data_IF_072246494275
#
_entry.id   IF_072246494275
#
_cell.length_a   1.000
_cell.length_b   1.000
_cell.length_c   1.000
_cell.angle_alpha   90.00
_cell.angle_beta   90.00
_cell.angle_gamma   90.00
#
_symmetry.space_group_name_H-M   'P 1'
#
loop_
_entity.id
_entity.type
_entity.pdbx_description
1 polymer ?
#
# COMPACT_ATOMS: atom_id res chain seq x y z
N UNK A 1 20.30 7.63 1.06
CA UNK A 1 19.41 8.26 1.40
C UNK A 1 19.10 9.91 1.92
N UNK A 2 20.27 10.39 2.54
CA UNK A 2 20.67 11.41 3.08
C UNK A 2 20.33 12.81 1.77
N UNK A 3 21.57 12.71 0.41
CA UNK A 3 21.52 13.15 -0.62
C UNK A 3 20.22 13.45 -1.03
N UNK A 4 19.56 12.71 -0.69
CA UNK A 4 18.24 12.35 -1.68
C UNK A 4 17.22 13.73 -1.18
N UNK A 5 17.68 13.97 -0.21
CA UNK A 5 16.92 15.15 0.70
C UNK A 5 17.77 16.59 0.82
N UNK A 6 18.95 16.79 -0.18
CA UNK A 6 20.27 17.49 -0.20
C UNK A 6 20.51 17.47 0.89
N UNK A 7 20.88 16.35 2.00
CA UNK A 7 21.64 16.89 3.13
C UNK A 7 22.94 15.56 2.81
N UNK A 8 23.92 16.21 3.72
CA UNK A 8 25.08 15.00 3.97
C UNK A 8 25.40 14.24 4.95
N UNK A 9 24.65 13.94 5.81
CA UNK A 9 24.58 12.73 6.37
C UNK A 9 23.02 11.92 7.14
N UNK A 10 23.45 11.26 7.42
CA UNK A 10 22.44 10.19 8.46
C UNK A 10 21.94 11.36 9.69
N UNK A 11 22.98 11.74 10.39
CA UNK A 11 22.10 12.52 11.41
C UNK A 11 21.36 13.92 10.82
N UNK A 12 21.97 14.69 9.74
CA UNK A 12 21.20 15.44 9.51
C UNK A 12 19.84 15.27 9.03
N UNK A 13 20.18 13.92 8.11
CA UNK A 13 18.41 13.36 8.00
C UNK A 13 17.63 13.37 9.31
N UNK A 14 18.02 12.71 10.50
CA UNK A 14 17.24 12.54 11.62
C UNK A 14 16.92 13.62 12.14
N UNK A 15 17.83 14.38 12.12
CA UNK A 15 17.09 16.03 12.78
C UNK A 15 16.21 16.58 11.81
N UNK A 16 16.50 16.76 10.66
CA UNK A 16 15.29 17.26 9.70
C UNK A 16 14.28 16.92 9.22
N UNK A 17 14.22 15.43 10.09
CA UNK A 17 13.02 15.06 9.55
C UNK A 17 11.87 14.93 11.33
N UNK A 18 12.99 14.99 12.16
CA UNK A 18 12.36 15.18 14.01
C UNK A 18 11.59 16.76 13.74
N UNK A 19 12.76 17.50 13.39
CA UNK A 19 12.36 19.06 13.55
C UNK A 19 11.51 19.77 12.69
N UNK A 20 10.98 18.54 11.67
CA UNK A 20 9.84 18.89 10.31
C UNK A 20 10.34 19.71 9.37
N UNK A 21 11.41 19.71 8.79
CA UNK A 21 12.31 20.90 7.64
C UNK A 21 12.23 19.96 6.52
N UNK A 22 11.57 18.63 6.61
CA UNK A 22 10.77 17.83 5.80
C UNK A 22 10.01 17.39 6.14
N UNK A 23 8.76 18.35 4.74
CA UNK A 23 7.30 18.52 5.01
C UNK A 23 6.96 16.98 4.51
N UNK A 24 6.21 16.54 5.34
CA UNK A 24 5.15 15.22 5.20
C UNK A 24 5.28 14.60 3.81
N UNK A 25 4.83 15.75 3.15
CA UNK A 25 4.54 15.41 1.67
C UNK A 25 5.98 14.68 1.08
N UNK A 26 6.59 15.22 1.12
CA UNK A 26 8.23 14.96 0.81
C UNK A 26 8.91 13.69 1.49
N UNK A 27 8.21 13.05 2.67
CA UNK A 27 8.55 11.68 3.22
C UNK A 27 8.27 10.81 2.57
N UNK A 28 7.43 10.43 1.56
CA UNK A 28 6.43 9.68 1.04
C UNK A 28 7.58 9.61 -0.43
N UNK A 29 8.47 10.47 -0.67
CA UNK A 29 9.55 9.52 -1.18
C UNK A 29 10.87 8.74 -0.83
N UNK A 30 10.94 8.90 0.53
CA UNK A 30 11.59 7.56 0.89
C UNK A 30 11.16 5.65 0.53
N UNK A 31 9.72 5.89 0.03
CA UNK A 31 9.27 4.04 -0.16
C UNK A 31 9.89 3.96 -1.82
N UNK A 32 9.85 5.09 -2.50
CA UNK A 32 10.64 5.18 -3.87
C UNK A 32 11.84 4.55 -4.22
N UNK A 33 12.58 5.51 -2.99
CA UNK A 33 14.12 5.11 -3.10
C UNK A 33 14.35 3.68 -2.76
N UNK A 34 13.78 3.18 -1.48
CA UNK A 34 13.60 1.64 -0.83
C UNK A 34 13.55 0.83 -2.10
N UNK A 35 12.80 0.94 -2.81
CA UNK A 35 12.44 0.21 -3.67
C UNK A 35 13.90 -0.03 -4.83
N UNK A 36 14.23 1.20 -5.41
CA UNK A 36 15.00 1.27 -5.98
C UNK A 36 16.42 0.89 -5.88
N UNK A 37 16.65 0.93 -4.53
CA UNK A 37 17.72 0.45 -3.52
C UNK A 37 17.40 -0.78 -3.32
N UNK A 38 16.42 -1.90 -3.27
CA UNK A 38 15.97 -2.80 -3.53
C UNK A 38 16.87 -3.69 -4.21
N UNK A 39 16.01 -3.23 -5.50
CA UNK A 39 16.47 -3.64 -7.06
C UNK A 39 17.26 -3.86 -7.25
N UNK A 40 18.25 -2.75 -6.92
CA UNK A 40 19.59 -2.36 -7.06
C UNK A 40 20.35 -3.50 -6.39
N UNK A 41 19.70 -4.41 -5.72
CA UNK A 41 20.83 -5.24 -4.60
C UNK A 41 20.94 -5.16 -3.36
N UNK A 42 20.43 -4.41 -2.98
CA UNK A 42 20.91 -4.17 -1.48
C UNK A 42 20.26 -5.06 0.03
N UNK A 43 21.26 -5.71 0.11
CA UNK A 43 20.55 -6.52 1.16
C UNK A 43 19.48 -6.34 2.03
N UNK A 44 20.21 -5.12 2.97
CA UNK A 44 19.17 -4.35 4.01
C UNK A 44 17.62 -3.79 3.20
N UNK A 45 17.82 -3.09 2.20
CA UNK A 45 16.60 -2.70 1.35
C UNK A 45 15.72 -3.61 1.38
N UNK A 46 16.41 -4.94 0.46
CA UNK A 46 15.55 -6.04 -0.17
C UNK A 46 14.82 -6.78 1.71
N UNK A 47 16.45 -6.84 2.50
CA UNK A 47 15.16 -7.52 3.97
C UNK A 47 14.04 -6.87 4.62
N UNK A 48 14.28 -5.25 4.63
CA UNK A 48 12.70 -4.19 4.76
C UNK A 48 11.95 -4.66 3.81
N UNK A 49 11.58 -4.55 2.12
CA UNK A 49 10.76 -5.11 1.63
C UNK A 49 10.12 -6.27 1.92
N UNK A 50 10.95 -7.09 2.26
CA UNK A 50 10.51 -8.55 2.72
C UNK A 50 9.92 -8.44 4.04
N UNK A 51 10.42 -8.05 4.40
CA UNK A 51 9.99 -8.05 6.72
C UNK A 51 8.42 -7.40 6.14
N UNK A 52 8.21 -6.61 5.19
CA UNK A 52 7.03 -5.68 4.93
C UNK A 52 5.93 -6.68 4.99
N UNK A 53 6.30 -7.34 3.90
CA UNK A 53 5.54 -8.42 2.94
C UNK A 53 4.64 -9.30 4.17
N UNK A 54 5.57 -9.96 5.00
CA UNK A 54 4.85 -10.61 5.86
C UNK A 54 4.58 -10.04 6.87
N UNK A 55 4.36 -8.53 7.67
CA UNK A 55 3.70 -7.61 8.55
C UNK A 55 2.44 -8.33 7.50
N UNK A 56 2.02 -7.44 6.48
CA UNK A 56 0.79 -7.46 5.69
C UNK A 56 0.06 -8.88 5.95
N UNK A 57 0.85 -10.13 5.21
CA UNK A 57 0.51 -11.30 5.27
C UNK A 57 -0.28 -11.74 6.80
N UNK A 58 0.49 -11.13 7.79
CA UNK A 58 -0.01 -11.47 9.54
C UNK A 58 -1.06 -10.67 9.75
N UNK A 59 -1.14 -9.20 9.28
CA UNK A 59 -2.15 -8.67 9.51
C UNK A 59 -3.42 -9.57 8.56
N UNK A 60 -3.21 -9.24 7.43
CA UNK A 60 -4.60 -9.93 6.48
C UNK A 60 -4.69 -11.56 7.47
N UNK A 61 -3.94 -12.68 7.52
CA UNK A 61 -4.17 -13.59 8.07
C UNK A 61 -5.07 -13.89 9.61
N UNK A 62 -4.60 -12.88 10.45
CA UNK A 62 -5.94 -12.41 11.31
C UNK A 62 -6.73 -12.11 11.14
N UNK A 63 -6.76 -11.05 10.55
CA UNK A 63 -8.43 -10.52 10.10
C UNK A 63 -9.14 -11.84 9.63
N UNK A 64 -8.81 -12.16 8.20
CA UNK A 64 -9.42 -13.65 7.94
C UNK A 64 -9.83 -14.79 8.98
N UNK A 65 -8.88 -15.39 10.05
CA UNK A 65 -9.19 -16.12 10.95
C UNK A 65 -10.36 -15.78 11.93
N UNK A 66 -9.81 -14.26 12.10
CA UNK A 66 -11.39 -13.83 13.42
C UNK A 66 -12.77 -13.97 12.23
N UNK A 67 -12.68 -13.69 10.92
CA UNK A 67 -13.95 -13.52 10.36
C UNK A 67 -14.44 -15.17 9.84
N UNK A 68 -13.67 -15.97 9.87
CA UNK A 68 -13.80 -17.51 9.65
C UNK A 68 -13.78 -17.51 8.43
N UNK A 69 -12.62 -17.10 7.76
CA UNK A 69 -12.75 -16.46 6.13
C UNK A 69 -11.24 -17.22 5.47
N UNK A 70 -10.66 -18.15 6.40
CA UNK A 70 -9.37 -18.97 6.07
C UNK A 70 -9.31 -19.35 4.64
N UNK A 71 -10.45 -20.49 4.42
CA UNK A 71 -10.85 -21.51 3.73
C UNK A 71 -12.00 -20.98 3.03
N UNK A 72 -12.49 -19.96 2.90
CA UNK A 72 -13.11 -18.79 1.75
C UNK A 72 -12.83 -18.51 0.70
N UNK A 73 -13.99 -18.31 -0.76
CA UNK A 73 -13.11 -17.51 -1.30
C UNK A 73 -13.43 -16.28 -0.96
N UNK A 74 -12.78 -15.60 -1.24
CA UNK A 74 -12.89 -13.73 -0.70
C UNK A 74 -11.92 -13.42 -0.74
N UNK A 75 -12.10 -12.17 -1.69
CA UNK A 75 -11.31 -10.86 -1.68
C UNK A 75 -10.43 -10.13 -0.31
N UNK A 76 -9.16 -9.95 -1.05
CA UNK A 76 -7.85 -9.43 -0.25
C UNK A 76 -7.45 -7.98 -0.86
N UNK A 77 -7.86 -7.19 -0.51
CA UNK A 77 -7.67 -6.06 -1.03
C UNK A 77 -6.98 -5.39 -0.45
N UNK A 78 -5.63 -5.33 -1.46
CA UNK A 78 -4.22 -4.50 -1.01
C UNK A 78 -4.19 -2.86 -1.44
N UNK A 79 -4.19 -1.99 -0.41
CA UNK A 79 -4.99 -0.80 -0.85
C UNK A 79 -3.53 0.45 -0.40
N UNK A 80 -3.83 1.67 0.13
CA UNK A 80 -2.39 2.51 0.43
C UNK A 80 -1.71 2.65 -0.60
N UNK A 81 -0.76 3.79 -1.04
CA UNK A 81 -0.05 4.23 -1.74
C UNK A 81 1.53 3.57 -1.95
N UNK A 82 1.84 2.69 -1.17
CA UNK A 82 2.77 1.76 -0.41
C UNK A 82 2.40 0.60 -1.74
N UNK A 83 1.26 -0.27 -1.06
CA UNK A 83 0.57 -1.67 -1.69
C UNK A 83 0.54 -1.23 -3.80
N UNK A 84 -0.56 -0.20 -3.15
CA UNK A 84 -0.94 -0.14 -4.78
C UNK A 84 0.01 0.66 -5.90
N UNK A 85 1.82 0.70 -5.32
CA UNK A 85 2.44 0.79 -6.17
C UNK A 85 2.93 -0.65 -7.20
N UNK A 86 2.44 -1.78 -6.74
CA UNK A 86 2.60 -2.61 -7.30
C UNK A 86 3.87 -3.27 -7.49
N UNK A 87 4.99 -3.08 -6.29
CA UNK A 87 6.43 -3.35 -6.41
C UNK A 87 6.28 -4.75 -6.53
N UNK A 88 6.99 -5.74 -7.29
CA UNK A 88 6.91 -6.82 -7.97
C UNK A 88 7.72 -7.78 -6.56
N UNK A 89 8.79 -7.70 -5.99
CA UNK A 89 9.22 -7.96 -4.85
C UNK A 89 8.11 -8.06 -3.26
N UNK A 90 7.59 -6.88 -3.57
CA UNK A 90 6.54 -6.79 -2.22
C UNK A 90 5.54 -7.84 -2.55
N UNK A 91 4.35 -7.40 -3.84
CA UNK A 91 3.29 -8.24 -4.20
C UNK A 91 3.36 -9.57 -4.46
N UNK A 92 4.11 -9.83 -5.34
CA UNK A 92 4.28 -11.07 -5.44
C UNK A 92 5.01 -12.19 -4.48
N UNK A 93 5.47 -11.59 -3.17
CA UNK A 93 5.72 -12.21 -2.05
C UNK A 93 4.59 -12.14 -1.09
N UNK A 94 3.67 -11.48 -1.14
CA UNK A 94 2.44 -10.73 -0.21
C UNK A 94 1.87 -11.87 -0.55
N UNK A 95 1.11 -11.99 -2.19
CA UNK A 95 0.22 -13.08 -3.00
C UNK A 95 0.85 -15.05 -2.58
N UNK A 96 2.25 -14.68 -2.20
CA UNK A 96 2.86 -16.05 -2.54
C UNK A 96 2.37 -17.15 -0.71
N UNK A 97 3.06 -15.72 0.46
CA UNK A 97 2.63 -15.69 1.69
C UNK A 97 1.25 -15.99 1.95
N UNK A 98 0.66 -15.22 1.58
CA UNK A 98 -1.02 -15.35 1.55
C UNK A 98 -1.67 -16.83 0.88
N UNK A 99 -1.13 -16.99 -0.11
CA UNK A 99 -1.62 -18.84 -1.23
C UNK A 99 -1.36 -19.23 0.01
N UNK A 100 -0.09 -19.24 0.91
CA UNK A 100 -0.05 -20.74 1.71
C UNK A 100 -0.86 -20.72 3.17
N UNK A 101 -1.29 -19.55 3.61
CA UNK A 101 -2.32 -19.16 4.48
C UNK A 101 -3.59 -19.11 4.24
N UNK A 102 -4.28 -19.13 3.13
CA UNK A 102 -5.64 -18.85 2.97
C UNK A 102 -5.67 -19.13 1.47
N UNK A 103 -5.74 -19.96 1.22
CA UNK A 103 -5.47 -20.85 -0.25
C UNK A 103 -6.75 -20.11 -0.99
N UNK A 104 -7.95 -20.04 -0.84
CA UNK A 104 -8.74 -19.71 -1.73
C UNK A 104 -9.49 -17.86 -1.56
N UNK A 105 -8.40 -16.92 -1.12
CA UNK A 105 -7.87 -15.64 -0.94
C UNK A 105 -7.55 -15.43 -2.32
N UNK A 106 -8.44 -14.24 -2.79
CA UNK A 106 -7.90 -13.45 -4.16
C UNK A 106 -7.21 -12.20 -3.15
N UNK A 107 -6.00 -12.18 -3.84
CA UNK A 107 -5.22 -11.02 -3.84
C UNK A 107 -5.66 -10.10 -4.92
N UNK A 108 -6.31 -9.08 -4.80
CA UNK A 108 -6.04 -7.25 -5.68
C UNK A 108 -5.83 -6.29 -5.28
N UNK A 109 -5.23 -5.55 -6.10
CA UNK A 109 -4.56 -4.08 -5.57
C UNK A 109 -6.01 -3.23 -6.02
N UNK A 110 -6.19 -2.35 -5.39
CA UNK A 110 -7.02 -0.91 -5.70
C UNK A 110 -6.15 -0.20 -6.37
N UNK A 111 -7.05 0.00 -7.47
CA UNK A 111 -6.24 1.53 -8.65
C UNK A 111 -7.33 2.25 -8.70
N UNK A 112 -7.88 2.39 -7.77
CA UNK A 112 -9.40 3.30 -7.98
C UNK A 112 -8.59 4.25 -7.24
N UNK A 113 -8.79 5.90 -7.65
CA UNK A 113 -8.32 6.75 -6.73
C UNK A 113 -9.04 6.96 -5.09
N UNK A 114 -8.79 7.17 -3.73
CA UNK A 114 -9.58 7.49 -2.36
C UNK A 114 -10.58 8.49 -3.09
N UNK A 115 -10.37 9.24 -3.62
CA UNK A 115 -11.27 10.04 -4.06
C UNK A 115 -12.78 10.20 -4.48
N UNK A 116 -12.92 8.48 -5.05
CA UNK A 116 -13.46 7.97 -5.85
C UNK A 116 -14.54 7.64 -4.52
N UNK A 117 -14.31 7.01 -3.83
CA UNK A 117 -15.01 6.95 -2.50
C UNK A 117 -15.40 7.89 -1.51
N UNK A 118 -14.63 8.89 -1.54
CA UNK A 118 -15.15 10.10 -0.86
C UNK A 118 -16.65 10.87 -1.33
N UNK A 119 -16.44 10.88 -3.07
CA UNK A 119 -17.62 11.56 -3.91
C UNK A 119 -18.39 10.66 -3.80
N UNK A 120 -18.34 9.66 -3.88
CA UNK A 120 -19.41 8.23 -3.91
C UNK A 120 -20.44 8.73 -2.69
N UNK A 121 -19.23 8.33 -1.76
CA UNK A 121 -20.70 8.57 0.13
C UNK A 121 -20.84 10.02 0.03
N UNK A 122 -20.41 11.30 -0.86
CA UNK A 122 -21.30 12.48 -1.27
C UNK A 122 -22.47 11.96 -1.62
N UNK A 123 -22.60 11.50 -2.38
CA UNK A 123 -23.57 11.01 -4.03
C UNK A 123 -24.82 10.51 -2.93
N UNK A 124 -24.16 9.82 -1.85
CA UNK A 124 -25.27 8.75 -0.83
C UNK A 124 -26.17 9.27 -0.01
N UNK A 125 -25.92 10.66 0.28
CA UNK A 125 -26.25 11.43 1.25
C UNK A 125 -27.15 12.47 0.34
N UNK A 126 -27.05 12.82 -1.12
CA UNK A 126 -27.70 13.38 -1.82
C UNK A 126 -29.10 12.79 -1.91
N UNK A 127 -29.00 11.25 -2.01
CA UNK A 127 -30.46 10.35 -2.64
C UNK A 127 -29.78 10.65 -4.31
N UNK A 128 -28.72 11.03 -4.99
CA UNK A 128 -28.26 10.93 -6.08
C UNK A 128 -28.90 9.59 -6.79
N UNK A 129 -29.39 9.34 -8.07
CA UNK A 129 -30.03 8.04 -8.62
C UNK A 129 -28.55 7.02 -9.28
N UNK A 130 -28.84 5.91 -9.27
CA UNK A 130 -28.06 4.61 -9.83
C UNK A 130 -26.67 5.84 -10.90
N UNK A 131 -27.21 6.04 -11.79
CA UNK A 131 -26.71 6.65 -12.86
C UNK A 131 -25.79 7.79 -12.61
N UNK A 132 -25.92 8.48 -12.11
CA UNK A 132 -25.10 9.66 -11.31
C UNK A 132 -23.79 8.92 -10.24
N UNK A 133 -24.04 7.91 -9.97
CA UNK A 133 -22.83 7.10 -9.39
C UNK A 133 -21.93 5.87 -10.59
N UNK A 134 -23.07 5.38 -11.49
CA UNK A 134 -22.07 4.34 -12.90
C UNK A 134 -21.03 6.28 -13.50
N UNK A 135 -21.61 7.39 -13.97
CA UNK A 135 -20.80 8.15 -14.57
C UNK A 135 -19.95 8.74 -13.86
N UNK A 136 -19.65 8.72 -12.14
CA UNK A 136 -18.48 9.24 -11.31
C UNK A 136 -17.54 7.79 -11.25
N UNK A 137 -18.17 6.68 -11.54
CA UNK A 137 -17.12 5.56 -11.68
C UNK A 137 -16.25 5.50 -12.60
N UNK A 138 -17.24 6.12 -13.93
CA UNK A 138 -16.15 5.36 -15.24
C UNK A 138 -15.82 6.93 -15.74
N UNK A 139 -15.73 7.53 -14.65
CA UNK A 139 -14.77 9.27 -14.48
C UNK A 139 -13.14 8.51 -14.11
N UNK A 140 -13.32 7.21 -13.46
CA UNK A 140 -12.21 6.99 -12.62
C UNK A 140 -11.59 5.93 -13.00
N UNK A 141 -12.27 5.25 -13.87
CA UNK A 141 -12.19 3.90 -14.43
C UNK A 141 -10.96 3.67 -15.33
#
# INVERSE_FOLDING_TARGET
LPRHFGLDSMYGLIEALHRGAIPLGRRHELTPVLFATAEAGDPVAAALVKRQAHEVVAMASVALDRLDLLEEEVPVLLGGSVLAARHPQLNDRIAALLAARAPKAEVRVVSEPPVLGAALLGLDRTGAGPEVHRRLRARYA
#
